data_IF_005885994863
#
_entry.id   IF_005885994863
#
_cell.length_a   1.000
_cell.length_b   1.000
_cell.length_c   1.000
_cell.angle_alpha   90.00
_cell.angle_beta   90.00
_cell.angle_gamma   90.00
#
_symmetry.space_group_name_H-M   'P 1'
#
loop_
_entity.id
_entity.type
_entity.pdbx_description
1 polymer ?
#
# COMPACT_ATOMS: atom_id res chain seq x y z
N UNK A 1 12.58 16.00 -16.97
CA UNK A 1 12.00 16.18 -16.31
C UNK A 1 10.50 15.38 -16.14
N UNK A 2 10.33 14.82 -15.18
CA UNK A 2 9.27 14.40 -14.87
C UNK A 2 7.59 14.94 -14.72
N UNK A 3 7.20 14.97 -15.21
CA UNK A 3 5.73 15.87 -14.82
C UNK A 3 4.84 14.70 -13.87
N UNK A 4 4.95 15.33 -12.59
CA UNK A 4 3.55 14.38 -11.86
C UNK A 4 2.67 15.00 -11.67
N UNK A 5 1.43 13.82 -11.91
CA UNK A 5 0.21 14.50 -11.96
C UNK A 5 -0.41 13.23 -11.08
N UNK A 6 -2.07 13.93 -10.79
CA UNK A 6 -3.04 12.82 -10.08
C UNK A 6 -3.73 11.71 -11.18
N UNK A 7 -3.26 10.34 -10.79
CA UNK A 7 -3.49 9.28 -11.63
C UNK A 7 -4.86 8.33 -11.04
N UNK A 8 -5.69 8.20 -11.63
CA UNK A 8 -6.97 7.24 -11.44
C UNK A 8 -6.56 5.90 -11.48
N UNK A 9 -6.99 5.18 -10.00
CA UNK A 9 -5.95 3.88 -10.29
C UNK A 9 -7.03 3.03 -9.79
N UNK A 10 -8.10 2.96 -9.18
CA UNK A 10 -9.29 1.93 -8.96
C UNK A 10 -10.43 2.93 -8.13
N UNK A 11 -11.87 2.20 -8.28
CA UNK A 11 -12.58 2.74 -7.74
C UNK A 11 -13.03 2.40 -6.14
N UNK A 12 -13.46 3.04 -4.96
CA UNK A 12 -13.48 2.88 -4.24
C UNK A 12 -14.12 1.63 -3.65
N UNK A 13 -15.18 1.86 -4.58
CA UNK A 13 -16.28 0.81 -4.44
C UNK A 13 -15.26 -0.63 -4.30
N UNK A 14 -14.46 -0.53 -5.36
CA UNK A 14 -14.00 -1.98 -5.48
C UNK A 14 -12.75 -2.42 -4.76
N UNK A 15 -12.34 -1.58 -3.68
CA UNK A 15 -11.69 -2.16 -2.55
C UNK A 15 -12.13 -3.51 -2.04
N UNK A 16 -11.44 -4.02 -1.22
CA UNK A 16 -11.44 -4.95 -0.27
C UNK A 16 -11.59 -4.40 0.76
N UNK A 17 -12.73 -4.53 1.69
CA UNK A 17 -13.11 -3.02 2.97
C UNK A 17 -12.08 -4.02 4.05
N UNK A 18 -11.66 -2.91 4.81
CA UNK A 18 -11.10 -3.14 5.61
C UNK A 18 -9.71 -3.82 5.67
N UNK A 19 -9.52 -4.12 4.33
CA UNK A 19 -8.25 -5.30 4.21
C UNK A 19 -6.96 -4.23 3.28
N UNK A 20 -6.20 -4.81 2.39
CA UNK A 20 -5.47 -4.49 1.46
C UNK A 20 -5.96 -5.45 0.22
N UNK A 21 -5.43 -3.82 -0.76
CA UNK A 21 -5.75 -4.78 -2.47
C UNK A 21 -4.48 -4.65 -2.91
N UNK A 22 -4.38 -5.65 -3.97
CA UNK A 22 -3.62 -5.53 -5.24
C UNK A 22 -3.93 -4.77 -6.48
N UNK A 23 -3.49 -3.80 -6.44
CA UNK A 23 -3.70 -3.28 -7.96
C UNK A 23 -2.45 -3.19 -8.68
N UNK A 24 -2.31 -3.12 -10.15
CA UNK A 24 -1.03 -2.97 -11.08
C UNK A 24 -1.63 -1.74 -11.70
N UNK A 25 -0.76 -0.54 -11.58
CA UNK A 25 -1.11 0.66 -12.46
C UNK A 25 0.56 0.64 -13.26
N UNK A 26 0.12 0.67 -14.52
CA UNK A 26 1.64 0.31 -15.36
C UNK A 26 2.50 -0.57 -15.12
N UNK A 27 4.08 -0.26 -14.88
CA UNK A 27 4.69 -1.68 -14.47
C UNK A 27 4.67 -1.36 -12.59
N UNK A 28 4.03 -0.97 -12.15
CA UNK A 28 4.29 -0.59 -10.96
C UNK A 28 3.00 -1.77 -10.11
N UNK A 29 2.92 -2.88 -9.46
CA UNK A 29 1.77 -3.08 -8.40
C UNK A 29 2.34 -2.85 -7.00
N UNK A 30 1.09 -1.99 -6.72
CA UNK A 30 0.39 -1.15 -5.56
C UNK A 30 -0.55 -1.67 -4.23
N UNK A 31 -0.11 -1.79 -3.02
CA UNK A 31 -0.96 -1.88 -2.02
C UNK A 31 -1.81 -1.22 -1.93
N UNK A 32 -3.41 -1.29 -1.48
CA UNK A 32 -3.71 0.14 -1.58
C UNK A 32 -5.00 -0.70 0.12
N UNK A 33 -4.27 -0.21 0.76
CA UNK A 33 -5.02 -0.43 2.24
C UNK A 33 -5.98 0.41 2.61
N UNK A 34 -7.32 -0.27 2.70
CA UNK A 34 -8.44 0.36 3.74
C UNK A 34 -8.04 0.58 5.10
N UNK A 35 -7.30 1.10 5.29
CA UNK A 35 -6.97 1.68 6.83
C UNK A 35 -8.18 2.13 8.12
N UNK A 36 -8.06 1.92 9.36
CA UNK A 36 -8.91 2.90 10.32
C UNK A 36 -8.78 4.33 9.93
N UNK A 37 -7.78 4.67 9.77
CA UNK A 37 -7.39 6.20 9.55
C UNK A 37 -7.75 6.94 8.06
N UNK A 38 -7.76 5.67 6.99
CA UNK A 38 -8.27 6.51 5.93
C UNK A 38 -7.73 5.59 4.82
N UNK A 39 -7.52 6.02 3.94
CA UNK A 39 -6.91 5.52 2.43
C UNK A 39 -4.97 5.29 2.31
N UNK A 40 -4.45 4.55 2.41
CA UNK A 40 -2.77 4.58 2.05
C UNK A 40 -2.11 3.68 1.07
N UNK A 41 -1.19 4.16 0.07
CA UNK A 41 -1.26 3.27 -1.25
C UNK A 41 0.68 3.14 -0.64
N UNK A 42 1.03 1.72 -1.00
CA UNK A 42 2.32 1.79 -0.95
C UNK A 42 2.70 0.72 -2.44
N UNK A 43 4.06 0.43 -2.77
CA UNK A 43 4.50 -0.43 -3.90
C UNK A 43 4.25 -1.68 -2.40
N UNK A 44 3.70 -2.76 -3.59
CA UNK A 44 2.34 -4.06 -3.13
C UNK A 44 4.08 -4.90 -2.51
N UNK A 45 5.78 -4.65 -2.98
CA UNK A 45 6.68 -5.68 -2.64
C UNK A 45 7.09 -5.61 -1.65
N UNK A 46 7.42 -6.27 -0.30
CA UNK A 46 8.00 -6.25 0.97
C UNK A 46 9.08 -5.47 0.68
N UNK A 47 9.55 -4.68 1.71
CA UNK A 47 11.74 -4.35 1.17
C UNK A 47 12.43 -4.88 1.88
N UNK A 48 11.59 -6.19 2.14
CA UNK A 48 12.76 -7.33 2.92
C UNK A 48 13.16 -8.34 1.87
N UNK A 49 12.47 -8.61 1.08
CA UNK A 49 12.56 -10.01 0.21
C UNK A 49 11.16 -9.88 -0.64
N UNK A 50 10.95 -10.86 -1.42
CA UNK A 50 10.01 -11.12 -2.95
C UNK A 50 8.95 -11.68 -2.47
N UNK A 51 8.19 -10.64 -1.64
CA UNK A 51 6.94 -10.86 -1.41
C UNK A 51 6.01 -10.09 -1.46
N UNK A 52 4.90 -10.17 -2.06
CA UNK A 52 3.27 -9.12 -2.44
C UNK A 52 3.20 -8.94 -0.59
N UNK A 53 2.68 -7.63 -0.35
CA UNK A 53 2.38 -7.27 0.99
C UNK A 53 1.07 -7.71 0.68
N UNK A 54 0.55 -7.53 -0.47
CA UNK A 54 -1.07 -7.89 -0.55
C UNK A 54 -1.35 -9.40 -0.22
N UNK A 55 -0.56 -10.18 0.24
CA UNK A 55 -0.85 -11.88 0.28
C UNK A 55 -0.67 -12.09 2.23
N UNK A 56 -0.17 -10.72 2.68
CA UNK A 56 -0.06 -10.71 3.88
C UNK A 56 -1.13 -10.43 5.05
N UNK A 57 -0.98 -10.31 5.90
CA UNK A 57 -2.35 -9.89 7.34
C UNK A 57 -2.32 -8.09 7.17
N UNK A 58 -3.23 -8.00 7.15
CA UNK A 58 -3.46 -6.45 7.49
C UNK A 58 -3.93 -6.36 8.81
N UNK A 59 -4.20 -5.53 9.22
CA UNK A 59 -5.07 -5.42 10.74
C UNK A 59 -5.77 -3.87 10.83
N UNK A 60 -5.76 -2.97 9.48
CA UNK A 60 -6.14 -1.70 10.21
C UNK A 60 -4.85 -0.90 10.52
N UNK A 61 -4.11 -1.67 10.40
CA UNK A 61 -3.00 0.06 11.09
C UNK A 61 -1.26 -0.64 9.97
N UNK A 62 -1.42 -2.24 10.83
CA UNK A 62 -0.60 -3.17 10.38
C UNK A 62 -0.47 -3.60 9.10
N UNK A 63 0.70 -3.85 8.23
CA UNK A 63 0.53 -5.24 7.23
C UNK A 63 1.64 -5.90 7.74
N UNK A 64 1.53 -6.99 7.75
CA UNK A 64 2.34 -8.31 8.19
C UNK A 64 3.09 -9.08 6.80
N UNK A 65 4.18 -8.70 6.56
CA UNK A 65 4.75 -9.61 5.13
C UNK A 65 4.63 -11.06 5.65
N UNK A 66 4.21 -12.05 4.57
CA UNK A 66 3.85 -13.16 4.70
C UNK A 66 5.24 -14.18 4.69
N UNK A 67 6.55 -13.31 4.59
CA UNK A 67 7.68 -13.50 4.42
C UNK A 67 8.21 -13.38 6.21
N UNK A 68 7.82 -14.37 7.08
CA UNK A 68 9.13 -13.93 7.75
C UNK A 68 8.60 -13.10 9.14
N UNK A 69 7.38 -12.98 8.53
CA UNK A 69 6.38 -11.50 9.74
C UNK A 69 6.74 -10.55 9.88
N UNK A 70 7.72 -10.44 8.88
CA UNK A 70 7.98 -8.35 8.96
C UNK A 70 7.16 -7.73 9.07
N UNK A 71 6.55 -6.16 10.12
CA UNK A 71 5.37 -5.47 10.12
C UNK A 71 6.14 -4.29 9.69
N UNK A 72 4.99 -3.70 8.80
CA UNK A 72 4.98 -2.12 8.64
C UNK A 72 4.12 -1.15 9.01
N UNK A 73 4.07 -0.19 9.25
CA UNK A 73 3.17 0.83 9.95
C UNK A 73 2.67 1.50 8.21
N UNK A 74 1.54 1.12 7.56
CA UNK A 74 0.90 1.58 6.59
C UNK A 74 0.54 3.42 6.57
N UNK A 75 0.29 3.73 7.65
CA UNK A 75 0.45 5.21 7.39
C UNK A 75 1.76 5.99 7.19
N UNK A 76 3.00 5.46 7.69
CA UNK A 76 3.92 5.90 7.43
C UNK A 76 4.80 5.17 6.66
N UNK A 77 4.85 4.59 6.46
CA UNK A 77 5.65 3.04 5.74
C UNK A 77 6.43 2.46 6.62
N UNK A 78 6.67 2.91 8.04
CA UNK A 78 8.07 2.37 8.62
C UNK A 78 8.00 1.13 8.92
N UNK A 79 8.80 0.50 9.18
CA UNK A 79 9.37 -1.20 9.20
C UNK A 79 9.50 -0.91 10.87
N UNK A 80 8.61 -1.88 11.73
CA UNK A 80 8.12 -2.30 12.77
C UNK A 80 8.74 -3.23 13.55
N UNK A 81 8.97 -4.18 12.98
CA UNK A 81 9.48 -5.87 13.58
C UNK A 81 10.31 -6.08 12.19
N UNK A 82 11.41 -7.29 12.78
CA UNK A 82 12.48 -7.82 12.16
C UNK A 82 11.38 -9.05 11.61
N UNK A 83 11.86 -9.46 9.88
CA UNK A 83 13.19 -8.92 9.59
C UNK A 83 13.14 -7.83 8.50
N UNK A 84 11.90 -6.55 8.47
CA UNK A 84 11.88 -5.59 8.27
C UNK A 84 12.36 -4.39 8.75
N UNK A 85 13.80 -4.10 7.79
CA UNK A 85 14.38 -3.05 8.05
C UNK A 85 14.27 -1.80 7.47
N UNK A 86 13.57 -1.84 6.51
CA UNK A 86 13.54 -0.73 5.28
C UNK A 86 11.88 -0.27 4.88
N UNK A 87 12.12 0.82 5.19
CA UNK A 87 10.33 1.05 5.40
C UNK A 87 9.74 1.06 4.07
N UNK A 88 8.81 0.71 4.05
CA UNK A 88 7.59 0.84 2.47
C UNK A 88 7.82 1.85 2.12
N UNK A 89 7.83 2.11 0.81
CA UNK A 89 8.21 3.33 -0.10
C UNK A 89 6.54 3.40 -0.19
N UNK A 90 5.95 4.52 0.41
CA UNK A 90 4.56 5.18 0.78
C UNK A 90 4.49 6.30 -0.84
N UNK A 91 3.32 6.10 -1.02
CA UNK A 91 2.92 7.19 -2.63
C UNK A 91 1.56 7.46 -2.37
N UNK A 92 2.01 9.11 -2.50
CA UNK A 92 0.63 9.80 -1.92
C UNK A 92 -0.51 9.85 -2.95
N UNK A 93 -1.60 9.58 -1.96
CA UNK A 93 -2.57 9.12 -2.27
C UNK A 93 -3.88 9.90 -2.01
N UNK A 94 -5.07 10.03 -2.41
CA UNK A 94 -5.97 10.97 -2.13
C UNK A 94 -7.34 10.19 -2.81
N UNK A 95 -8.90 10.26 -2.19
CA UNK A 95 -10.24 10.19 -2.81
C UNK A 95 -10.62 11.36 -3.32
N UNK A 96 -11.06 11.19 -4.33
CA UNK A 96 -11.83 12.21 -5.59
C UNK A 96 -12.96 11.40 -6.10
N UNK A 97 -13.90 11.90 -5.63
CA UNK A 97 -15.16 11.58 -6.77
C UNK A 97 -15.39 9.95 -6.59
N UNK A 98 -15.61 9.07 -5.28
CA UNK A 98 -15.34 8.06 -5.14
C UNK A 98 -14.31 7.54 -5.86
N UNK A 99 -12.79 7.74 -6.45
CA UNK A 99 -12.28 7.23 -7.37
C UNK A 99 -10.77 7.29 -6.25
N UNK A 100 -9.59 6.70 -6.30
CA UNK A 100 -8.81 6.57 -5.44
C UNK A 100 -7.96 6.78 -6.73
N UNK A 101 -6.91 8.23 -6.14
CA UNK A 101 -5.84 8.82 -6.89
C UNK A 101 -4.53 8.90 -6.54
N UNK A 102 -3.62 8.66 -7.00
CA UNK A 102 -2.32 8.72 -6.96
C UNK A 102 -1.10 9.61 -7.61
N UNK A 103 -0.67 10.32 -7.15
CA UNK A 103 0.35 11.11 -7.36
C UNK A 103 2.05 10.75 -7.78
N UNK A 104 1.81 10.53 -8.79
CA UNK A 104 2.88 10.46 -9.82
C UNK A 104 3.80 11.08 -10.58
#
# INVERSE_FOLDING_TARGET
MKNRNWHNVIELSNLEKKDVTNVQFGTKDLAIYDAKDGIFVSLSRCTHGAANLCDGYFDGTYIECPLHQGLFDVLTGEAKAPPARVNLKMIKSRVREGIIQIYL
#
